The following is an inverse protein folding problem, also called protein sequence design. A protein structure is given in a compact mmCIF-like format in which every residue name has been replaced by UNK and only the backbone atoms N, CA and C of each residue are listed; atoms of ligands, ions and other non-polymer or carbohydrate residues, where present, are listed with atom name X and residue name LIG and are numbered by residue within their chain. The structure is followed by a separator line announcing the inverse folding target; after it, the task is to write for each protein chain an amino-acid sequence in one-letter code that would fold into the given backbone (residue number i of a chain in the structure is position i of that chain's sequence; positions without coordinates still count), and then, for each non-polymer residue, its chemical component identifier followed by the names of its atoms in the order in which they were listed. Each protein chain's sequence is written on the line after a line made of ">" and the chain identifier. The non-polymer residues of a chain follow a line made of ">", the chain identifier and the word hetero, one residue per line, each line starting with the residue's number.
data_IF_693966329620
#
_entry.id   IF_693966329620
#
_cell.length_a   1.000
_cell.length_b   1.000
_cell.length_c   1.000
_cell.angle_alpha   90.00
_cell.angle_beta   90.00
_cell.angle_gamma   90.00
#
_symmetry.space_group_name_H-M   'P 1'
#
loop_
_entity.id
_entity.type
_entity.pdbx_description
1 polymer ?
#
# COMPACT_ATOMS: atom_id res chain seq x y z
N UNK A 1 5.91 25.05 -10.24
CA UNK A 1 5.44 24.46 -9.19
C UNK A 1 5.94 24.17 -8.44
N UNK A 2 5.51 24.12 -7.37
CA UNK A 2 6.30 24.26 -6.07
C UNK A 2 4.93 23.97 -4.47
N UNK A 3 5.38 22.83 -4.36
CA UNK A 3 4.54 22.19 -2.59
C UNK A 3 5.29 23.21 -1.71
N UNK A 4 4.04 23.58 -0.75
CA UNK A 4 4.73 24.37 0.67
C UNK A 4 4.46 23.65 1.55
N UNK A 5 4.96 23.91 2.76
CA UNK A 5 4.88 23.16 3.85
C UNK A 5 5.23 21.52 3.81
N UNK A 6 6.27 21.11 3.08
CA UNK A 6 6.17 20.04 2.65
C UNK A 6 6.42 19.02 3.62
N UNK A 7 7.36 19.34 5.06
CA UNK A 7 7.30 18.40 6.00
C UNK A 7 6.11 18.42 7.04
N UNK A 8 4.91 19.30 7.24
CA UNK A 8 3.84 18.96 7.49
C UNK A 8 2.71 18.44 7.07
N UNK A 9 2.64 18.76 5.38
CA UNK A 9 1.72 18.01 4.71
C UNK A 9 2.29 16.22 4.92
N UNK A 10 3.96 16.30 4.88
CA UNK A 10 4.05 14.63 5.08
C UNK A 10 3.67 14.24 6.44
N UNK A 11 3.60 15.24 7.69
CA UNK A 11 3.67 14.64 8.97
C UNK A 11 1.88 14.59 9.46
N UNK A 12 1.37 14.78 8.39
CA UNK A 12 -0.22 14.91 8.65
C UNK A 12 -0.31 13.90 7.84
N UNK A 13 0.23 13.87 6.28
CA UNK A 13 -0.25 12.19 6.04
C UNK A 13 -0.02 10.95 6.67
N UNK A 14 0.91 10.97 7.39
CA UNK A 14 1.20 9.72 8.16
C UNK A 14 -0.06 9.36 9.28
N UNK A 15 -0.84 10.69 9.90
CA UNK A 15 -1.88 10.67 10.35
C UNK A 15 -3.24 10.28 9.98
N UNK A 16 -3.27 10.96 8.14
CA UNK A 16 -4.56 10.94 7.91
C UNK A 16 -5.03 9.96 6.61
N UNK A 17 -3.81 10.07 5.92
CA UNK A 17 -4.03 8.80 5.11
C UNK A 17 -3.68 7.54 5.55
N UNK A 18 -4.25 6.49 5.05
CA UNK A 18 -4.31 5.04 5.41
C UNK A 18 -3.14 4.41 4.07
N UNK A 19 -2.06 3.79 5.07
CA UNK A 19 -0.52 3.43 4.45
C UNK A 19 -0.49 2.27 5.31
N UNK A 20 0.28 1.28 5.02
CA UNK A 20 1.47 0.22 6.04
C UNK A 20 1.78 0.82 6.55
N UNK A 21 2.19 0.61 8.08
CA UNK A 21 3.56 0.71 9.12
C UNK A 21 4.20 1.59 8.31
N UNK A 22 5.29 0.12 7.50
CA UNK A 22 6.33 0.56 6.83
C UNK A 22 6.56 1.67 6.32
N UNK A 23 5.26 2.32 5.12
CA UNK A 23 5.37 3.87 4.29
C UNK A 23 4.58 4.66 5.24
N UNK A 24 4.41 4.44 6.22
CA UNK A 24 4.40 5.41 7.24
C UNK A 24 5.84 5.69 7.92
N UNK A 25 6.64 4.60 8.47
CA UNK A 25 7.38 5.13 8.79
C UNK A 25 8.70 5.85 8.25
N UNK A 26 8.38 5.25 6.78
CA UNK A 26 9.07 5.88 5.47
C UNK A 26 8.58 7.49 5.32
N UNK A 27 7.61 7.83 5.51
CA UNK A 27 7.03 9.68 5.60
C UNK A 27 7.23 10.06 6.68
N UNK A 28 7.13 9.67 7.67
CA UNK A 28 7.84 9.94 8.98
C UNK A 28 9.05 10.81 8.76
N UNK A 29 9.62 9.67 8.48
CA UNK A 29 11.30 9.95 8.16
C UNK A 29 11.64 10.80 7.34
N UNK A 30 11.04 11.19 6.06
CA UNK A 30 10.78 12.25 5.23
C UNK A 30 10.56 13.61 5.40
N UNK A 31 9.33 13.46 6.36
CA UNK A 31 8.89 14.79 7.44
C UNK A 31 10.33 15.48 7.98
N UNK A 32 11.18 14.85 8.60
CA UNK A 32 11.97 15.18 9.14
C UNK A 32 13.23 15.43 8.49
N UNK A 33 13.49 15.19 7.17
CA UNK A 33 14.98 15.72 6.37
C UNK A 33 14.46 16.29 5.01
N UNK A 34 13.22 16.43 5.17
CA UNK A 34 12.81 16.99 3.68
C UNK A 34 13.21 18.70 3.75
N UNK A 35 13.23 19.44 2.58
CA UNK A 35 13.02 20.79 2.62
C UNK A 35 11.66 20.75 2.66
N UNK A 36 11.15 22.47 3.21
CA UNK A 36 9.77 22.49 3.11
C UNK A 36 9.33 23.24 1.49
N UNK A 37 9.74 23.52 1.21
CA UNK A 37 9.46 23.82 -0.43
C UNK A 37 10.41 23.37 -1.03
N UNK A 38 9.52 22.47 -2.01
CA UNK A 38 9.96 21.55 -3.15
C UNK A 38 8.95 21.34 -4.10
N UNK A 39 9.51 21.42 -5.58
CA UNK A 39 9.31 21.10 -7.08
C UNK A 39 9.44 19.71 -7.01
N UNK A 40 8.91 19.47 -7.68
CA UNK A 40 8.21 17.65 -8.19
C UNK A 40 9.95 16.52 -8.30
N UNK A 41 10.86 17.65 -8.99
CA UNK A 41 12.02 16.98 -9.10
C UNK A 41 12.94 16.88 -7.54
N UNK A 42 12.86 18.14 -7.14
CA UNK A 42 13.51 18.03 -5.64
C UNK A 42 13.03 17.11 -4.32
N UNK A 43 11.74 16.96 -4.78
CA UNK A 43 10.78 15.72 -3.56
C UNK A 43 11.73 14.67 -4.13
N UNK A 44 11.96 14.19 -5.66
CA UNK A 44 12.31 12.63 -6.04
C UNK A 44 13.60 12.86 -5.53
N UNK A 45 14.14 13.58 -5.84
CA UNK A 45 16.10 13.88 -5.27
C UNK A 45 15.39 13.51 -3.65
N UNK A 46 14.95 14.08 -3.11
CA UNK A 46 14.82 13.84 -1.53
C UNK A 46 14.33 12.08 -1.19
N UNK A 47 13.16 12.00 -2.15
CA UNK A 47 12.89 9.99 -1.80
C UNK A 47 14.16 9.40 -2.60
N UNK A 48 15.01 9.97 -3.59
CA UNK A 48 16.06 9.03 -3.70
C UNK A 48 17.02 8.89 -2.54
N UNK A 49 17.15 9.72 -1.78
CA UNK A 49 18.40 10.34 -0.84
C UNK A 49 17.63 9.19 0.37
N UNK A 50 16.68 9.29 1.01
CA UNK A 50 16.00 8.59 1.81
C UNK A 50 15.96 6.96 1.77
N UNK A 51 15.90 6.53 0.55
CA UNK A 51 15.88 5.38 0.17
C UNK A 51 17.31 4.99 0.10
N UNK A 52 18.14 5.54 -0.37
CA UNK A 52 19.65 5.65 0.02
C UNK A 52 20.17 5.13 1.77
N UNK A 53 19.85 6.55 2.62
CA UNK A 53 19.77 6.38 3.84
C UNK A 53 19.68 4.99 4.75
N UNK A 54 18.47 4.35 3.98
CA UNK A 54 18.25 3.32 4.41
C UNK A 54 18.26 2.47 4.19
N UNK A 55 18.91 2.15 2.90
CA UNK A 55 19.75 0.99 2.26
C UNK A 55 20.94 0.80 2.78
N UNK A 56 21.73 1.76 3.11
CA UNK A 56 23.24 2.30 3.63
C UNK A 56 22.66 1.72 5.05
N UNK A 57 21.81 2.35 6.39
CA UNK A 57 21.58 2.36 7.39
C UNK A 57 22.09 3.41 7.57
N UNK A 58 22.16 4.60 7.66
CA UNK A 58 22.55 5.95 7.70
C UNK A 58 21.81 7.05 7.18
N UNK A 59 21.83 7.94 8.06
CA UNK A 59 21.58 8.96 7.73
C UNK A 59 22.43 9.97 6.56
N UNK A 60 22.40 10.88 5.86
CA UNK A 60 23.34 11.44 5.04
C UNK A 60 22.99 12.81 5.04
N UNK A 61 22.11 13.07 5.47
CA UNK A 61 21.73 14.76 6.14
C UNK A 61 22.56 15.48 6.87
N UNK A 62 22.74 17.00 7.34
CA UNK A 62 23.33 17.23 7.89
C UNK A 62 23.08 17.19 9.30
N UNK A 63 23.60 17.31 10.38
CA UNK A 63 23.67 16.88 11.68
C UNK A 63 23.22 17.70 12.30
N UNK A 64 22.82 19.13 12.03
CA UNK A 64 22.03 20.23 12.80
C UNK A 64 20.60 19.33 13.38
N UNK A 65 20.27 18.55 12.87
CA UNK A 65 19.13 17.31 12.98
C UNK A 65 19.98 16.45 13.95
N UNK A 66 19.23 16.63 14.96
CA UNK A 66 19.62 15.00 16.16
C UNK A 66 18.84 13.85 15.25
N UNK A 67 18.77 13.81 13.98
CA UNK A 67 18.16 12.38 13.29
C UNK A 67 18.91 11.31 12.63
N UNK A 68 19.08 10.88 14.35
CA UNK A 68 19.63 9.02 13.80
C UNK A 68 18.28 8.61 13.03
N UNK A 69 18.94 7.56 11.75
CA UNK A 69 17.96 7.16 10.81
C UNK A 69 17.00 6.14 12.00
N UNK A 70 15.73 6.18 12.13
CA UNK A 70 15.42 5.61 13.29
C UNK A 70 15.16 3.82 13.07
N UNK A 71 15.24 3.39 14.56
CA UNK A 71 15.96 2.34 14.50
C UNK A 71 14.60 0.96 14.05
N UNK A 72 13.37 1.50 13.60
CA UNK A 72 12.82 1.08 12.96
C UNK A 72 12.94 0.47 11.64
N UNK A 73 13.72 1.69 11.10
CA UNK A 73 13.98 2.01 9.44
C UNK A 73 15.17 0.50 9.28
N UNK A 74 15.95 0.98 10.38
CA UNK A 74 17.13 -0.52 10.39
C UNK A 74 17.14 -1.87 10.35
N UNK A 75 15.96 -1.50 11.43
CA UNK A 75 15.13 -3.11 11.74
C UNK A 75 14.50 -3.82 10.67
N UNK A 76 13.87 -3.03 10.02
CA UNK A 76 12.92 -3.16 9.04
C UNK A 76 12.81 -3.23 7.32
N UNK A 77 14.31 -2.69 7.26
CA UNK A 77 14.62 -1.55 6.31
C UNK A 77 14.33 -2.53 4.55
N UNK A 78 14.06 -3.74 4.67
CA UNK A 78 13.66 -4.63 3.21
C UNK A 78 12.71 -4.53 3.31
N UNK A 79 11.47 -4.58 4.45
CA UNK A 79 9.97 -4.41 4.17
C UNK A 79 9.40 -2.82 3.79
N UNK A 80 10.42 -1.78 4.89
CA UNK A 80 10.46 -0.61 4.16
C UNK A 80 10.72 0.12 2.87
N UNK A 81 11.54 -0.80 2.14
CA UNK A 81 11.54 -0.42 1.14
C UNK A 81 11.30 -1.06 0.00
N UNK A 82 10.50 -2.45 0.18
CA UNK A 82 9.66 -2.95 -0.66
C UNK A 82 8.49 -2.19 -0.92
N UNK A 83 7.85 -1.73 0.66
CA UNK A 83 6.56 -0.48 0.97
C UNK A 83 6.69 1.35 0.29
N UNK A 84 8.23 1.86 0.05
CA UNK A 84 8.44 3.00 -0.47
C UNK A 84 8.31 2.88 -1.36
N UNK A 85 8.00 2.01 -2.58
CA UNK A 85 7.82 2.29 -3.85
C UNK A 85 6.37 2.81 -4.54
N UNK A 86 5.57 2.42 -3.13
CA UNK A 86 4.61 2.86 -2.85
C UNK A 86 4.00 4.47 -2.48
N UNK A 87 5.48 5.18 -2.09
CA UNK A 87 4.86 6.72 -1.94
C UNK A 87 4.89 7.69 -2.85
N UNK A 88 4.41 7.11 -4.13
CA UNK A 88 4.10 8.34 -5.45
C UNK A 88 1.95 8.34 -4.43
N UNK A 89 1.70 7.29 -4.24
CA UNK A 89 -0.05 7.37 -3.01
C UNK A 89 0.47 8.62 -2.56
N UNK A 90 1.25 8.72 -1.54
CA UNK A 90 1.45 9.76 -0.60
C UNK A 90 1.04 11.11 -1.33
N UNK A 91 2.16 10.95 -2.42
CA UNK A 91 2.25 12.52 -2.92
C UNK A 91 1.09 12.48 -4.11
N UNK A 92 0.01 11.61 -4.48
CA UNK A 92 -1.33 11.89 -4.55
C UNK A 92 -2.44 12.58 -3.88
N UNK A 93 -1.70 12.23 -2.71
CA UNK A 93 -3.32 12.67 -1.47
C UNK A 93 -2.66 14.27 -1.31
N UNK A 94 -1.66 14.80 -1.12
CA UNK A 94 -1.24 15.52 -0.53
C UNK A 94 -0.58 16.92 -1.22
N UNK A 95 0.05 16.67 -2.65
CA UNK A 95 0.16 17.36 -3.68
C UNK A 95 -1.72 17.88 -4.66
N UNK A 96 -0.90 18.95 -5.62
CA UNK A 96 -1.84 19.42 -6.21
C UNK A 96 -1.33 18.31 -7.51
N UNK A 97 -2.34 18.28 -8.53
CA UNK A 97 -2.20 17.13 -8.92
C UNK A 97 -1.39 16.87 -10.55
N UNK A 98 -1.08 18.00 -10.79
CA UNK A 98 0.23 18.14 -11.97
C UNK A 98 1.68 17.92 -11.33
N UNK A 99 1.55 18.46 -9.81
CA UNK A 99 2.70 18.15 -9.23
C UNK A 99 2.80 16.54 -9.02
N UNK A 100 1.74 15.69 -8.78
CA UNK A 100 1.85 14.25 -8.16
C UNK A 100 2.06 13.71 -9.79
N UNK A 101 1.36 14.39 -11.02
CA UNK A 101 2.24 13.11 -12.03
C UNK A 101 3.26 13.93 -12.63
N UNK A 102 4.25 14.69 -12.15
CA UNK A 102 4.77 14.64 -12.59
C UNK A 102 6.24 14.59 -11.83
N UNK A 103 5.66 14.17 -10.44
CA UNK A 103 6.45 13.33 -9.46
C UNK A 103 6.50 11.91 -10.22
N UNK A 104 5.49 11.15 -10.36
CA UNK A 104 5.16 9.69 -11.19
C UNK A 104 5.86 9.74 -11.96
N UNK A 105 5.94 10.70 -13.27
CA UNK A 105 6.71 10.51 -14.15
C UNK A 105 8.53 10.91 -14.12
N UNK A 106 8.51 11.30 -12.69
CA UNK A 106 10.16 10.85 -12.48
C UNK A 106 10.45 9.93 -11.99
N UNK A 107 9.93 8.90 -11.14
CA UNK A 107 9.83 7.75 -10.38
C UNK A 107 9.79 7.09 -11.40
N UNK A 108 8.80 6.78 -12.29
CA UNK A 108 9.08 5.73 -13.71
C UNK A 108 10.09 5.90 -14.28
N UNK A 109 10.97 7.56 -14.75
CA UNK A 109 11.79 7.48 -15.75
C UNK A 109 13.44 7.46 -14.84
N UNK A 110 13.18 7.65 -13.64
CA UNK A 110 14.28 7.28 -12.93
C UNK A 110 14.76 6.03 -12.15
N UNK A 111 13.57 5.13 -12.08
CA UNK A 111 13.26 3.90 -10.79
C UNK A 111 12.82 3.48 -11.36
N UNK A 112 11.78 3.32 -12.92
CA UNK A 112 10.86 2.58 -12.81
C UNK A 112 9.49 2.30 -12.22
N UNK A 113 9.66 3.25 -11.08
CA UNK A 113 8.85 2.71 -10.59
C UNK A 113 7.24 3.48 -10.43
N UNK A 114 5.99 2.42 -10.54
CA UNK A 114 4.76 3.40 -11.54
C UNK A 114 3.64 2.28 -10.52
N UNK A 115 3.77 2.47 -9.19
CA UNK A 115 2.35 2.66 -8.33
C UNK A 115 0.97 2.34 -8.83
N UNK A 116 -0.18 1.49 -9.09
CA UNK A 116 -1.19 2.24 -9.54
C UNK A 116 -1.54 3.16 -8.44
N UNK A 117 -2.59 3.95 -9.14
CA UNK A 117 -3.06 5.31 -8.11
C UNK A 117 -4.31 4.34 -7.15
N UNK A 118 -4.16 5.00 -5.98
CA UNK A 118 -5.51 4.91 -4.97
C UNK A 118 -6.91 4.98 -5.23
N UNK A 119 -7.40 4.02 -6.25
CA UNK A 119 -9.29 4.27 -6.78
C UNK A 119 -9.77 3.22 -5.77
N UNK A 120 -10.72 3.92 -5.01
CA UNK A 120 -11.36 3.17 -3.60
C UNK A 120 -13.18 3.82 -4.18
N UNK A 121 -14.02 3.29 -5.35
CA UNK A 121 -15.30 3.74 -5.82
C UNK A 121 -15.99 2.97 -4.51
N UNK A 122 -17.17 3.59 -4.02
CA UNK A 122 -17.97 3.47 -2.97
C UNK A 122 -18.44 1.78 -3.68
N UNK A 123 -18.55 0.83 -2.91
CA UNK A 123 -19.40 -0.46 -3.61
C UNK A 123 -20.47 0.08 -4.32
N UNK A 124 -20.85 -0.47 -5.44
CA UNK A 124 -21.79 -0.64 -5.91
C UNK A 124 -23.78 -1.32 -5.51
N UNK A 125 -24.61 -1.01 -4.28
CA UNK A 125 -25.64 -2.30 -4.44
C UNK A 125 -25.56 -2.15 -2.68
N UNK A 126 -26.78 -3.01 -2.49
CA UNK A 126 -26.80 -3.02 -0.85
C UNK A 126 -26.53 -4.43 -0.59
N UNK A 127 -25.18 -4.54 0.32
CA UNK A 127 -24.73 -5.36 1.34
C UNK A 127 -24.39 -5.19 2.21
N UNK A 128 -24.85 -6.33 3.15
CA UNK A 128 -24.22 -6.82 4.78
C UNK A 128 -23.03 -5.84 4.95
N UNK A 129 -22.87 -5.13 6.28
CA UNK A 129 -21.99 -4.97 6.32
C UNK A 129 -20.35 -5.43 6.46
N UNK A 130 -20.72 -6.79 7.41
CA UNK A 130 -19.71 -7.56 6.94
C UNK A 130 -18.80 -7.81 5.34
N UNK A 131 -20.11 -7.73 4.65
CA UNK A 131 -19.09 -7.91 3.07
C UNK A 131 -18.59 -6.67 2.53
N UNK A 132 -19.06 -5.62 2.86
CA UNK A 132 -18.33 -3.62 2.64
C UNK A 132 -17.54 -3.91 3.41
N UNK A 133 -16.96 -3.91 4.26
CA UNK A 133 -15.43 -4.11 5.12
C UNK A 133 -14.55 -5.08 4.75
N UNK A 134 -15.51 -6.30 4.22
CA UNK A 134 -14.11 -6.94 3.70
C UNK A 134 -14.12 -7.11 2.50
N UNK A 135 -14.61 -5.93 1.38
CA UNK A 135 -14.29 -5.47 0.24
C UNK A 135 -13.74 -4.83 -0.01
N UNK A 136 -13.97 -3.60 0.94
CA UNK A 136 -13.49 -2.29 0.93
C UNK A 136 -11.70 -2.86 1.67
N UNK A 137 -11.74 -3.36 2.89
CA UNK A 137 -10.20 -3.95 3.18
C UNK A 137 -9.22 -4.88 1.82
N UNK A 138 -10.15 -5.64 1.41
CA UNK A 138 -9.52 -6.21 -0.08
C UNK A 138 -8.68 -5.33 -1.09
N UNK A 139 -10.01 -4.23 -1.45
CA UNK A 139 -9.64 -3.31 -2.45
C UNK A 139 -8.67 -2.72 -2.23
N UNK A 140 -8.56 -2.02 -0.56
CA UNK A 140 -7.31 -0.85 -0.45
C UNK A 140 -6.02 -2.29 -0.35
N UNK A 141 -6.12 -3.34 0.16
CA UNK A 141 -4.30 -4.07 0.51
C UNK A 141 -4.24 -4.25 -1.10
N UNK A 142 -4.68 -4.64 -2.11
CA UNK A 142 -4.29 -4.59 -3.42
C UNK A 142 -3.90 -3.37 -4.39
N UNK A 143 -4.22 -2.50 -3.59
CA UNK A 143 -3.39 -0.81 -3.61
C UNK A 143 -2.40 -0.97 -3.81
N UNK A 144 -1.52 -1.43 -1.97
CA UNK A 144 -0.42 -1.10 -1.91
C UNK A 144 -0.22 -2.81 -1.27
N UNK A 145 -0.32 -3.43 -1.85
CA UNK A 145 0.30 -5.35 -1.60
C UNK A 145 1.59 -4.97 -0.42
N UNK A 146 1.04 -5.61 0.53
CA UNK A 146 2.51 -5.73 1.71
C UNK A 146 2.54 -7.61 1.37
N UNK A 147 4.08 -7.78 0.95
CA UNK A 147 4.62 -8.45 0.82
C UNK A 147 5.88 -9.27 1.87
N UNK A 148 4.51 -9.72 3.11
CA UNK A 148 5.61 -10.22 4.60
C UNK A 148 5.42 -11.64 4.49
N UNK A 149 6.58 -12.14 4.07
CA UNK A 149 6.72 -13.69 3.89
C UNK A 149 7.57 -14.21 4.83
N UNK A 150 8.16 -13.48 6.26
CA UNK A 150 8.55 -13.59 7.83
C UNK A 150 10.30 -13.77 7.18
N UNK A 151 10.44 -13.71 5.59
CA UNK A 151 12.37 -13.42 5.16
C UNK A 151 12.35 -12.37 4.74
N UNK A 152 13.59 -11.75 4.98
CA UNK A 152 14.46 -10.87 4.76
C UNK A 152 14.57 -11.21 2.95
N UNK A 153 13.32 -10.56 2.00
CA UNK A 153 13.89 -10.40 0.44
C UNK A 153 14.26 -9.22 0.15
N UNK A 154 14.55 -8.01 1.31
CA UNK A 154 14.63 -6.83 0.75
C UNK A 154 14.79 -6.47 -0.79
N UNK A 155 16.19 -6.79 -1.25
CA UNK A 155 16.69 -5.93 -2.28
C UNK A 155 15.91 -7.04 -3.53
N UNK A 156 16.27 -8.00 -3.32
CA UNK A 156 15.09 -8.85 -4.48
C UNK A 156 13.67 -8.27 -4.51
N UNK A 157 12.30 -8.78 -3.48
CA UNK A 157 11.39 -8.13 -3.21
C UNK A 157 11.37 -6.60 -4.31
N UNK A 158 12.20 -5.27 -3.69
CA UNK A 158 11.58 -4.26 -4.31
C UNK A 158 12.26 -4.38 -5.46
N UNK A 159 13.06 -5.29 -6.35
CA UNK A 159 13.75 -5.35 -7.54
C UNK A 159 11.66 -5.47 -8.67
N UNK A 160 11.87 -6.79 -7.63
CA UNK A 160 10.54 -7.17 -8.46
C UNK A 160 9.41 -5.87 -8.29
N UNK A 161 9.24 -5.68 -7.23
CA UNK A 161 8.06 -4.68 -6.87
C UNK A 161 8.10 -3.49 -8.22
N UNK A 162 9.23 -3.05 -8.04
CA UNK A 162 9.61 -1.57 -9.33
C UNK A 162 9.82 -2.20 -10.29
N UNK A 163 9.68 -3.45 -10.91
CA UNK A 163 9.98 -4.33 -12.13
C UNK A 163 8.55 -4.46 -12.63
N UNK A 164 7.48 -4.43 -11.89
CA UNK A 164 5.84 -4.67 -11.67
C UNK A 164 5.16 -3.58 -12.85
N UNK A 165 4.71 -4.29 -13.74
CA UNK A 165 4.23 -3.45 -14.48
C UNK A 165 2.46 -3.14 -14.06
N UNK A 166 2.36 -1.29 -14.17
CA UNK A 166 1.07 -0.86 -13.84
C UNK A 166 0.04 -1.21 -14.45
N UNK A 167 -0.68 -1.98 -14.16
CA UNK A 167 -2.36 -3.14 -14.90
C UNK A 167 -3.01 -2.11 -14.77
N UNK A 168 -2.80 -0.87 -15.04
CA UNK A 168 -4.07 0.05 -15.15
C UNK A 168 -5.49 0.24 -14.38
N UNK A 169 -5.20 0.07 -13.15
CA UNK A 169 -6.87 0.35 -12.60
C UNK A 169 -7.26 1.02 -13.01
N UNK A 170 -8.83 0.94 -13.44
CA UNK A 170 -9.76 2.30 -13.18
C UNK A 170 -11.17 2.39 -12.79
N UNK A 171 -11.54 3.54 -12.21
CA UNK A 171 -12.71 3.09 -11.39
C UNK A 171 -13.40 2.11 -12.46
N UNK A 172 -13.96 1.83 -13.30
CA UNK A 172 -14.69 1.28 -13.58
C UNK A 172 -14.25 -0.71 -13.52
N UNK A 173 -13.10 -1.08 -13.64
CA UNK A 173 -12.78 -1.95 -13.44
C UNK A 173 -12.63 -2.41 -11.90
N UNK A 174 -12.53 -1.21 -10.65
CA UNK A 174 -12.17 -1.29 -9.24
C UNK A 174 -13.91 -2.05 -8.90
N UNK A 175 -14.57 -1.09 -9.47
CA UNK A 175 -16.50 -1.36 -8.94
C UNK A 175 -16.34 -2.43 -9.67
N UNK A 176 -16.50 -3.19 -10.70
CA UNK A 176 -16.20 -4.47 -10.84
C UNK A 176 -16.05 -5.79 -10.01
N UNK A 177 -14.50 -5.09 -9.87
CA UNK A 177 -13.61 -6.18 -8.60
C UNK A 177 -14.57 -6.21 -7.50
N UNK A 178 -14.53 -4.64 -6.55
CA UNK A 178 -15.65 -4.64 -5.50
C UNK A 178 -17.31 -5.59 -5.64
N UNK A 179 -17.56 -5.72 -6.57
CA UNK A 179 -19.15 -6.34 -6.99
C UNK A 179 -19.17 -8.05 -7.11
N UNK A 180 -17.90 -8.05 -8.25
CA UNK A 180 -17.73 -9.61 -7.77
C UNK A 180 -17.20 -10.25 -6.46
N UNK A 181 -16.77 -9.74 -5.69
CA UNK A 181 -15.85 -9.98 -4.58
C UNK A 181 -17.04 -9.86 -3.50
N UNK A 182 -17.85 -9.22 -3.60
CA UNK A 182 -19.24 -9.07 -2.73
C UNK A 182 -20.20 -9.83 -3.05
N UNK A 183 -20.48 -10.50 -4.19
CA UNK A 183 -21.64 -11.51 -4.42
C UNK A 183 -20.81 -12.73 -3.88
N UNK A 184 -19.51 -13.24 -4.35
CA UNK A 184 -19.12 -14.48 -4.10
C UNK A 184 -18.37 -14.60 -2.22
N UNK A 185 -18.39 -13.39 -1.15
CA UNK A 185 -18.35 -13.50 -0.24
C UNK A 185 -19.77 -13.79 0.57
N UNK A 186 -21.20 -12.87 0.19
CA UNK A 186 -22.62 -13.41 0.42
C UNK A 186 -22.95 -14.59 -0.13
N UNK A 187 -22.36 -15.00 -1.02
CA UNK A 187 -22.62 -16.54 -1.29
C UNK A 187 -22.29 -17.82 -0.97
N UNK A 188 -21.16 -17.47 -0.29
CA UNK A 188 -20.11 -18.34 0.61
C UNK A 188 -20.61 -17.92 2.05
N UNK A 189 -21.18 -17.02 2.92
CA UNK A 189 -21.50 -17.25 3.93
C UNK A 189 -23.05 -17.66 4.17
N UNK A 190 -23.88 -17.20 2.91
CA UNK A 190 -25.40 -17.93 2.79
C UNK A 190 -24.95 -19.60 2.82
N UNK A 191 -24.21 -20.04 1.77
CA UNK A 191 -23.80 -21.48 2.29
C UNK A 191 -23.41 -22.28 3.24
N UNK A 192 -22.28 -21.57 4.45
CA UNK A 192 -21.29 -22.10 4.70
C UNK A 192 -21.45 -21.16 6.35
N UNK A 193 -22.14 -20.30 6.37
CA UNK A 193 -22.19 -19.48 7.74
C UNK A 193 -20.93 -18.54 7.91
N UNK A 194 -20.18 -18.48 6.72
CA UNK A 194 -18.81 -18.01 7.13
C UNK A 194 -18.36 -17.98 5.71
N UNK A 195 -17.24 -16.81 5.69
CA UNK A 195 -16.50 -16.80 4.03
C UNK A 195 -14.98 -16.95 4.46
N UNK A 196 -14.02 -17.23 4.07
CA UNK A 196 -12.59 -17.30 4.15
C UNK A 196 -11.65 -16.71 2.90
N UNK A 197 -11.18 -16.15 2.84
CA UNK A 197 -10.41 -15.55 2.24
C UNK A 197 -8.50 -15.23 2.36
N UNK A 198 -8.03 -15.80 1.58
CA UNK A 198 -6.54 -15.88 2.17
C UNK A 198 -4.96 -15.99 0.97
N UNK A 199 -4.02 -15.62 1.03
CA UNK A 199 -3.41 -15.55 0.21
C UNK A 199 -2.14 -16.21 0.84
N UNK A 200 -1.58 -17.28 0.23
CA UNK A 200 -0.35 -18.02 0.79
C UNK A 200 0.30 -18.29 -0.82
N UNK A 201 1.07 -17.51 -0.92
CA UNK A 201 2.37 -17.06 -2.36
C UNK A 201 0.50 -16.91 -3.30
N UNK A 202 -0.28 -17.73 -3.09
CA UNK A 202 -1.15 -17.32 -4.05
C UNK A 202 -2.87 -16.96 -3.33
N UNK A 203 -3.53 -16.10 -4.27
CA UNK A 203 -4.85 -16.02 -3.99
C UNK A 203 -5.69 -17.02 -3.88
N UNK A 204 -7.14 -16.96 -2.76
CA UNK A 204 -7.89 -18.56 -2.89
C UNK A 204 -8.56 -18.06 -4.05
N UNK A 205 -9.00 -18.96 -4.28
CA UNK A 205 -10.54 -19.08 -5.81
C UNK A 205 -11.19 -17.80 -5.52
N UNK A 206 -11.82 -17.41 -4.85
CA UNK A 206 -12.78 -16.06 -4.57
C UNK A 206 -11.83 -14.59 -5.45
N UNK A 207 -11.13 -14.84 -4.64
CA UNK A 207 -9.70 -13.68 -4.60
C UNK A 207 -9.46 -13.46 -6.19
N UNK A 208 -8.80 -14.95 -7.00
CA UNK A 208 -8.60 -15.04 -8.22
C UNK A 208 -9.54 -14.58 -9.47
N UNK A 209 -10.83 -15.37 -8.70
CA UNK A 209 -11.86 -14.73 -9.78
C UNK A 209 -11.93 -13.44 -9.93
N UNK A 210 -12.29 -12.26 -8.79
CA UNK A 210 -12.90 -11.79 -8.40
C UNK A 210 -11.46 -10.89 -9.39
N UNK A 211 -9.93 -10.71 -9.40
CA UNK A 211 -8.81 -10.19 -9.15
C UNK A 211 -8.51 -10.10 -10.95
N UNK A 212 -9.37 -10.66 -11.60
CA UNK A 212 -9.64 -11.32 -13.34
C UNK A 212 -10.11 -9.58 -13.88
N UNK A 213 -11.34 -9.00 -13.04
CA UNK A 213 -11.41 -7.24 -13.92
C UNK A 213 -10.47 -6.66 -13.18
N UNK A 214 -9.37 -6.74 -11.90
CA UNK A 214 -8.32 -5.68 -12.33
C UNK A 214 -7.05 -6.72 -13.25
N UNK A 215 -7.01 -7.43 -13.94
CA UNK A 215 -6.49 -8.31 -15.00
C UNK A 215 -4.85 -8.35 -13.74
N UNK A 216 -5.15 -9.00 -12.37
CA UNK A 216 -3.72 -9.41 -11.45
C UNK A 216 -3.98 -10.67 -11.88
N UNK A 217 -2.57 -11.28 -12.27
CA UNK A 217 -2.22 -12.50 -12.58
C UNK A 217 -0.74 -12.56 -11.85
N UNK A 218 -0.03 -12.43 -11.06
CA UNK A 218 1.19 -12.62 -10.32
C UNK A 218 0.67 -12.54 -8.67
N UNK A 219 1.63 -13.35 -8.22
CA UNK A 219 1.79 -13.51 -6.66
C UNK A 219 1.66 -11.79 -5.92
N UNK A 220 2.62 -10.96 -6.75
CA UNK A 220 3.20 -10.07 -6.07
C UNK A 220 2.08 -8.40 -6.39
N UNK A 221 0.58 -9.40 -7.02
CA UNK A 221 -0.71 -8.02 -6.68
C UNK A 221 -1.36 -8.53 -5.43
N UNK A 222 -0.60 -9.24 -5.08
CA UNK A 222 -1.67 -10.09 -3.73
C UNK A 222 -0.84 -9.67 -2.23
N UNK A 223 -1.32 -8.84 -1.20
CA UNK A 223 -0.77 -9.08 -0.12
C UNK A 223 -0.71 -10.86 0.69
N UNK A 224 0.67 -10.96 0.99
CA UNK A 224 1.20 -12.30 1.45
C UNK A 224 1.19 -12.25 2.63
N UNK A 225 1.00 -13.76 3.05
CA UNK A 225 0.51 -14.23 3.80
C UNK A 225 -0.98 -13.69 5.04
N UNK A 226 -1.76 -13.20 4.18
CA UNK A 226 -2.74 -12.68 4.46
C UNK A 226 -3.98 -13.69 4.42
N UNK A 227 -5.11 -13.21 5.67
CA UNK A 227 -5.99 -14.38 5.85
C UNK A 227 -6.76 -13.21 6.60
N UNK A 228 -8.22 -13.44 5.89
CA UNK A 228 -9.36 -12.83 6.56
C UNK A 228 -10.40 -13.83 6.76
N UNK A 229 -11.49 -13.74 7.69
CA UNK A 229 -12.48 -14.85 8.28
C UNK A 229 -13.38 -13.73 8.71
N UNK A 230 -14.80 -13.94 7.56
CA UNK A 230 -15.77 -13.32 7.29
C UNK A 230 -17.00 -14.20 7.86
N UNK A 231 -17.72 -14.07 9.11
CA UNK A 231 -18.90 -14.06 9.82
C UNK A 231 -20.04 -13.31 9.71
N UNK A 232 -21.21 -13.29 9.72
CA UNK A 232 -22.67 -12.22 9.68
C UNK A 232 -22.03 -11.59 11.21
N UNK A 233 -21.43 -11.77 11.89
CA UNK A 233 -21.32 -11.00 13.53
C UNK A 233 -19.86 -10.36 13.37
N UNK A 234 -18.52 -10.83 12.70
CA UNK A 234 -17.85 -10.19 12.88
C UNK A 234 -16.88 -10.73 11.38
N UNK A 235 -15.80 -9.47 11.08
CA UNK A 235 -14.96 -9.97 10.46
C UNK A 235 -13.40 -9.39 11.19
N UNK A 236 -12.80 -10.70 10.49
CA UNK A 236 -10.98 -10.10 11.12
C UNK A 236 -10.19 -10.77 9.74
N UNK A 237 -9.19 -10.10 10.62
CA UNK A 237 -7.49 -10.00 9.53
C UNK A 237 -6.36 -10.37 10.04
N UNK A 238 -5.24 -11.06 9.27
CA UNK A 238 -4.23 -10.84 9.59
C UNK A 238 -3.39 -10.44 8.59
N UNK A 239 -2.67 -9.97 8.31
CA UNK A 239 -1.63 -9.18 7.19
C UNK A 239 -0.40 -9.53 7.76
N UNK A 240 0.59 -10.44 6.79
CA UNK A 240 1.64 -10.77 7.33
C UNK A 240 1.93 -12.19 7.61
N UNK A 241 3.36 -12.74 7.83
CA UNK A 241 3.47 -13.79 8.29
C UNK A 241 3.67 -13.76 10.14
N UNK A 242 2.39 -14.66 10.60
CA UNK A 242 2.55 -14.40 11.94
C UNK A 242 2.14 -13.22 12.64
N UNK A 243 1.13 -12.80 11.46
CA UNK A 243 0.74 -11.56 11.91
C UNK A 243 -0.58 -11.75 13.29
N UNK A 244 -0.67 -10.92 13.88
CA UNK A 244 -2.10 -11.59 15.03
C UNK A 244 -3.20 -11.33 14.15
N UNK A 245 -4.72 -11.86 14.68
CA UNK A 245 -5.57 -12.31 14.00
C UNK A 245 -6.56 -10.78 14.30
N UNK A 246 -6.92 -9.75 14.01
CA UNK A 246 -7.55 -8.24 14.66
C UNK A 246 -8.83 -8.45 13.87
N UNK A 247 -9.50 -8.36 15.27
CA UNK A 247 -11.06 -7.89 14.46
C UNK A 247 -11.11 -6.27 13.70
N UNK A 248 -11.34 -6.16 12.70
CA UNK A 248 -11.88 -4.99 11.95
C UNK A 248 -13.26 -4.49 12.31
N UNK A 249 -13.78 -5.44 12.25
CA UNK A 249 -15.84 -5.31 12.51
C UNK A 249 -16.40 -6.17 13.07
N UNK A 250 -17.18 -5.87 14.06
CA UNK A 250 -18.01 -6.46 14.65
C UNK A 250 -19.60 -5.94 14.52
N UNK A 251 -20.51 -6.87 14.69
CA UNK A 251 -22.01 -6.45 15.05
C UNK A 251 -22.02 -5.86 16.78
#
# INVERSE_FOLDING_TARGET
>A
MIMKNVRQKLADACKNVEMSRELNEFTSYMATVVNDELNPEGMLLMYACVVDDIRNGKSGFATDYNGKLPQYLIDKKSQVLAQAVYFPQVIDEIAEPEFAERFREGCKGAFNIDPPKKINPKIEGEYPEYVTIAVEWWTKAIASPKHDNGEDLGATLAILTATRKNKGRSEKSVKKFKKVLAEGIKEQVKKYGYCSLDVDYHACQLLMEASKELKLDSMLDFPWKTHMRITPDKVEVSCGYGAPLETIWKK
#
